data_IF_834560767022
#
_entry.id   IF_834560767022
#
_cell.length_a   1.000
_cell.length_b   1.000
_cell.length_c   1.000
_cell.angle_alpha   90.00
_cell.angle_beta   90.00
_cell.angle_gamma   90.00
#
_symmetry.space_group_name_H-M   'P 1'
#
loop_
_entity.id
_entity.type
_entity.pdbx_description
1 polymer ?
#
# COMPACT_ATOMS: atom_id res chain seq x y z
N UNK A 1 -16.08 -6.70 4.90
CA UNK A 1 -15.00 -6.08 5.67
C UNK A 1 -16.11 -5.50 6.67
N UNK A 2 -15.65 -5.45 7.91
CA UNK A 2 -16.47 -4.56 8.85
C UNK A 2 -17.07 -3.56 9.20
N UNK A 3 -17.48 -3.21 9.64
CA UNK A 3 -18.04 -1.39 9.61
C UNK A 3 -17.06 -0.99 10.49
N UNK A 4 -16.34 -1.16 11.53
CA UNK A 4 -15.30 -0.71 11.97
C UNK A 4 -13.85 -0.18 10.75
N UNK A 5 -13.86 -1.35 10.61
CA UNK A 5 -12.80 -1.66 9.20
C UNK A 5 -12.59 -0.34 8.24
N UNK A 6 -13.77 -0.10 7.72
CA UNK A 6 -14.42 0.76 6.63
C UNK A 6 -14.33 2.19 6.86
N UNK A 7 -14.92 2.28 8.45
CA UNK A 7 -14.75 3.42 9.10
C UNK A 7 -13.27 4.16 9.87
N UNK A 8 -12.68 3.03 10.03
CA UNK A 8 -11.09 3.44 10.32
C UNK A 8 -10.27 3.66 8.80
N UNK A 9 -10.65 3.27 7.93
CA UNK A 9 -10.04 3.24 6.24
C UNK A 9 -10.63 4.99 6.06
N UNK A 10 -11.80 5.51 6.09
CA UNK A 10 -11.93 6.73 5.80
C UNK A 10 -11.74 7.69 7.18
N UNK A 11 -11.28 7.27 7.95
CA UNK A 11 -10.51 8.28 9.01
C UNK A 11 -8.74 7.67 9.13
N UNK A 12 -8.19 7.37 8.58
CA UNK A 12 -6.67 6.70 8.76
C UNK A 12 -5.87 8.11 8.56
N UNK A 13 -5.90 8.91 7.72
CA UNK A 13 -4.83 10.48 7.78
C UNK A 13 -5.36 10.89 8.82
N UNK A 14 -6.72 10.94 9.49
CA UNK A 14 -7.12 12.12 9.83
C UNK A 14 -6.21 12.18 11.46
N UNK A 15 -5.26 11.27 11.98
CA UNK A 15 -4.38 11.68 13.68
C UNK A 15 -3.10 12.83 12.86
N UNK A 16 -2.86 12.08 11.44
CA UNK A 16 -1.62 13.24 10.82
C UNK A 16 -2.08 14.38 10.55
N UNK A 17 -3.35 14.46 9.56
CA UNK A 17 -3.35 15.85 9.17
C UNK A 17 -4.30 16.78 9.52
N UNK A 18 -4.47 16.51 10.84
CA UNK A 18 -5.35 17.39 11.52
C UNK A 18 -5.50 17.09 12.89
N UNK A 19 -5.35 18.49 13.75
CA UNK A 19 -5.64 18.47 14.97
C UNK A 19 -6.71 18.15 15.85
N UNK A 20 -7.23 17.01 15.39
CA UNK A 20 -8.33 16.67 16.45
C UNK A 20 -7.92 15.31 17.05
N UNK A 21 -8.55 15.89 18.54
CA UNK A 21 -8.57 14.97 19.78
C UNK A 21 -8.77 13.43 19.16
N UNK A 22 -7.79 12.56 19.60
CA UNK A 22 -8.10 10.94 19.46
C UNK A 22 -9.36 10.64 20.50
N UNK A 23 -9.77 11.64 21.57
CA UNK A 23 -11.01 11.49 22.28
C UNK A 23 -12.50 11.26 21.59
N UNK A 24 -12.05 12.04 20.48
CA UNK A 24 -13.39 12.26 20.19
C UNK A 24 -14.15 11.22 18.52
N UNK A 25 -12.67 10.42 18.36
CA UNK A 25 -13.04 9.50 17.53
C UNK A 25 -13.68 8.31 18.31
N UNK A 26 -13.30 7.80 20.18
CA UNK A 26 -14.00 6.86 20.61
C UNK A 26 -15.30 7.15 21.05
N UNK A 27 -15.50 8.63 21.09
CA UNK A 27 -16.68 8.87 21.58
C UNK A 27 -17.50 8.68 21.06
N UNK A 28 -17.52 9.17 19.59
CA UNK A 28 -18.31 9.08 18.26
C UNK A 28 -18.40 7.98 17.66
N UNK A 29 -17.32 6.93 17.55
CA UNK A 29 -17.61 5.76 17.23
C UNK A 29 -17.86 4.46 18.34
N UNK A 30 -16.34 3.90 18.61
CA UNK A 30 -16.06 3.13 19.38
C UNK A 30 -14.21 3.30 19.78
N UNK A 31 -13.87 2.60 20.82
CA UNK A 31 -12.69 2.38 20.92
C UNK A 31 -11.75 1.36 19.90
N UNK A 32 -12.82 0.38 19.18
CA UNK A 32 -11.72 -0.59 18.51
C UNK A 32 -11.58 0.56 16.84
N UNK A 33 -12.28 1.53 16.45
CA UNK A 33 -12.17 2.27 15.45
C UNK A 33 -10.88 3.22 15.86
N UNK A 34 -10.74 3.54 17.14
CA UNK A 34 -9.79 4.51 17.97
C UNK A 34 -8.70 3.81 17.70
N UNK A 35 -8.35 2.24 18.06
CA UNK A 35 -7.14 1.43 18.09
C UNK A 35 -7.07 0.71 16.60
N UNK A 36 -7.52 0.67 15.67
CA UNK A 36 -7.61 0.44 13.96
C UNK A 36 -6.81 1.62 13.78
N UNK A 37 -7.50 2.72 13.59
CA UNK A 37 -6.73 4.79 12.82
C UNK A 37 -5.19 4.72 13.50
N UNK A 38 -5.27 4.34 15.07
CA UNK A 38 -3.59 4.70 15.37
C UNK A 38 -2.99 3.69 15.25
N UNK A 39 -3.11 2.26 14.41
CA UNK A 39 -2.03 1.36 14.19
C UNK A 39 -2.09 1.36 12.94
N UNK A 40 -3.32 2.01 12.29
CA UNK A 40 -2.76 2.90 10.94
C UNK A 40 -1.76 3.96 11.04
N UNK A 41 -1.69 4.91 11.88
CA UNK A 41 -1.08 6.06 11.38
C UNK A 41 0.34 5.66 12.28
N UNK A 42 0.56 4.58 13.14
CA UNK A 42 1.70 4.32 13.48
C UNK A 42 2.98 3.28 12.22
N UNK A 43 1.88 3.04 11.47
CA UNK A 43 2.29 1.93 10.17
C UNK A 43 3.19 3.58 9.06
N UNK A 44 1.84 3.67 9.15
CA UNK A 44 2.31 5.28 8.18
C UNK A 44 3.64 6.06 8.51
N UNK A 45 3.68 6.28 10.03
CA UNK A 45 5.13 6.68 11.04
C UNK A 45 6.29 6.04 10.36
N UNK A 46 6.13 4.49 10.74
CA UNK A 46 7.39 3.89 10.29
C UNK A 46 7.76 3.12 9.11
N UNK A 47 6.50 4.10 8.03
CA UNK A 47 7.14 3.73 6.27
C UNK A 47 7.78 4.85 6.31
N UNK A 48 7.27 6.18 7.11
CA UNK A 48 8.16 7.58 6.73
C UNK A 48 9.46 7.87 7.14
N UNK A 49 9.77 6.68 8.35
CA UNK A 49 11.62 6.63 9.04
C UNK A 49 12.14 5.71 8.14
N UNK A 50 11.17 4.60 7.04
CA UNK A 50 12.04 4.09 6.34
C UNK A 50 12.71 4.97 5.04
N UNK A 51 11.89 5.46 4.39
CA UNK A 51 12.00 6.94 2.99
C UNK A 51 12.93 7.02 3.43
N UNK A 52 12.67 7.80 4.28
CA UNK A 52 13.71 9.20 5.17
C UNK A 52 15.32 8.57 5.65
N UNK A 53 15.23 7.19 5.53
CA UNK A 53 16.92 6.87 5.93
C UNK A 53 16.98 6.52 7.28
N UNK A 54 15.87 7.06 7.97
CA UNK A 54 16.08 6.88 9.07
C UNK A 54 15.96 5.80 10.49
N UNK A 55 15.75 4.54 9.41
CA UNK A 55 15.78 2.84 10.10
C UNK A 55 17.22 2.88 9.88
N UNK A 56 17.72 2.36 11.52
CA UNK A 56 19.09 1.52 11.36
C UNK A 56 19.60 0.23 10.27
N UNK A 57 18.26 -0.40 10.18
CA UNK A 57 18.78 -1.55 9.15
C UNK A 57 17.91 -1.33 7.91
N UNK A 58 18.86 -1.81 7.23
CA UNK A 58 18.30 -1.15 5.62
C UNK A 58 17.82 -2.08 4.87
N UNK A 59 17.73 -3.66 5.51
CA UNK A 59 16.97 -4.41 4.53
C UNK A 59 15.40 -4.83 4.89
N UNK A 60 15.08 -4.46 3.50
CA UNK A 60 13.52 -4.56 3.12
C UNK A 60 12.72 -5.48 3.95
N UNK A 61 13.08 -7.02 4.64
CA UNK A 61 12.96 -8.04 5.10
C UNK A 61 13.09 -7.70 6.63
N UNK A 62 13.96 -6.97 7.19
CA UNK A 62 13.86 -6.76 8.32
C UNK A 62 12.62 -5.51 8.64
N UNK A 63 12.59 -4.88 7.42
CA UNK A 63 10.73 -3.73 7.74
C UNK A 63 9.55 -4.84 7.52
N UNK A 64 9.88 -5.52 6.76
CA UNK A 64 8.66 -6.26 6.36
C UNK A 64 8.28 -7.29 7.85
N UNK A 65 9.25 -7.60 8.45
CA UNK A 65 9.31 -8.09 9.73
C UNK A 65 8.86 -7.42 11.18
N UNK A 66 8.83 -6.59 10.81
CA UNK A 66 8.53 -5.23 11.54
C UNK A 66 7.22 -5.40 11.55
N UNK A 67 6.54 -4.73 10.31
CA UNK A 67 5.62 -4.42 9.92
C UNK A 67 4.72 -5.62 10.44
N UNK A 68 4.80 -6.87 9.78
CA UNK A 68 4.31 -7.67 10.56
C UNK A 68 4.40 -7.92 11.60
N UNK A 69 5.23 -7.96 12.62
CA UNK A 69 4.73 -7.98 14.01
C UNK A 69 4.27 -7.31 14.57
N UNK A 70 4.00 -6.10 14.29
CA UNK A 70 3.58 -4.63 14.32
C UNK A 70 1.85 -5.12 14.18
N UNK A 71 1.24 -5.68 13.46
CA UNK A 71 0.03 -6.03 12.92
C UNK A 71 -0.43 -7.74 13.46
N UNK A 72 0.45 -8.26 13.94
CA UNK A 72 0.09 -9.36 14.64
C UNK A 72 -0.78 -9.85 14.75
N UNK A 73 -1.75 -9.13 15.43
CA UNK A 73 -2.92 -9.09 16.16
C UNK A 73 -4.34 -8.91 15.71
N UNK A 74 -4.08 -8.39 14.89
CA UNK A 74 -4.97 -7.56 14.09
C UNK A 74 -4.68 -7.13 12.72
N UNK A 75 -5.35 -8.25 11.58
CA UNK A 75 -4.81 -7.81 10.09
C UNK A 75 -5.43 -6.59 9.28
N UNK A 76 -6.86 -5.84 10.22
CA UNK A 76 -7.85 -4.87 9.45
C UNK A 76 -6.83 -3.58 8.43
N UNK A 77 -5.34 -3.31 10.04
CA UNK A 77 -4.73 -1.38 9.84
C UNK A 77 -4.10 -2.10 8.46
N UNK A 78 -3.52 -3.40 8.41
CA UNK A 78 -2.37 -3.89 7.31
C UNK A 78 -3.58 -3.64 5.60
N UNK A 79 -4.41 -3.93 5.72
CA UNK A 79 -5.73 -3.91 4.98
C UNK A 79 -5.84 -2.76 4.42
N UNK A 80 -6.26 -1.99 5.62
CA UNK A 80 -6.78 -0.55 5.33
C UNK A 80 -5.45 0.11 4.45
N UNK A 81 -4.28 -0.17 4.95
CA UNK A 81 -2.90 0.51 4.48
C UNK A 81 -2.48 0.01 2.97
N UNK A 82 -2.92 -1.04 2.99
CA UNK A 82 -2.88 -1.68 1.02
C UNK A 82 -4.15 -0.76 0.29
N UNK A 83 -4.88 -0.55 0.89
CA UNK A 83 -6.08 -0.20 0.12
C UNK A 83 -5.63 1.20 0.07
N UNK A 84 -4.96 1.97 0.87
CA UNK A 84 -4.60 3.29 0.88
C UNK A 84 -3.52 3.64 -0.22
N UNK A 85 -2.46 2.54 -0.18
CA UNK A 85 -1.40 2.51 -1.14
C UNK A 85 -1.96 2.09 -2.50
N UNK A 86 -3.05 1.42 -2.57
CA UNK A 86 -3.65 1.16 -4.04
C UNK A 86 -4.25 2.23 -5.24
N UNK A 87 -4.81 3.10 -3.66
CA UNK A 87 -5.30 4.32 -3.91
C UNK A 87 -4.09 5.34 -4.70
N UNK A 88 -3.35 5.34 -3.84
CA UNK A 88 -2.18 6.34 -3.94
C UNK A 88 -1.23 5.95 -5.91
N UNK A 89 -1.72 4.77 -5.50
CA UNK A 89 -0.69 4.06 -7.01
C UNK A 89 -1.63 4.75 -8.02
N UNK A 90 -2.61 4.65 -7.62
CA UNK A 90 -3.46 5.00 -9.07
C UNK A 90 -3.60 6.33 -9.33
N UNK A 91 -3.18 6.94 -8.25
CA UNK A 91 -3.19 8.59 -8.80
C UNK A 91 -2.08 9.34 -8.81
N UNK A 92 -0.71 8.46 -9.01
CA UNK A 92 0.75 8.68 -8.38
C UNK A 92 0.85 9.54 -9.85
N UNK A 93 0.40 9.95 -11.41
CA UNK A 93 0.59 10.75 -12.20
C UNK A 93 0.82 12.23 -11.74
N UNK A 94 -0.16 12.65 -10.75
CA UNK A 94 0.35 13.96 -10.05
C UNK A 94 1.30 14.37 -9.11
N UNK A 95 1.96 13.60 -8.89
CA UNK A 95 3.49 13.68 -8.34
C UNK A 95 4.30 13.52 -8.91
N UNK A 96 5.99 14.28 -8.80
CA UNK A 96 7.11 14.39 -9.41
C UNK A 96 7.90 13.14 -9.49
N UNK A 97 8.37 12.80 -10.71
CA UNK A 97 8.90 11.48 -11.20
C UNK A 97 10.16 11.12 -9.62
N UNK A 98 10.63 11.77 -9.62
CA UNK A 98 11.60 11.04 -8.38
C UNK A 98 10.65 10.57 -7.03
N UNK A 99 9.55 11.25 -6.58
CA UNK A 99 8.34 11.09 -5.69
C UNK A 99 7.55 9.42 -6.07
N UNK A 100 7.20 9.52 -7.32
CA UNK A 100 6.43 8.31 -8.05
C UNK A 100 7.66 7.01 -7.77
N UNK A 101 8.54 7.18 -8.13
CA UNK A 101 9.80 6.16 -8.57
C UNK A 101 9.47 5.54 -7.07
N UNK A 102 10.23 6.58 -5.71
CA UNK A 102 10.12 5.81 -4.49
C UNK A 102 8.89 5.33 -3.56
N UNK A 103 7.68 5.73 -4.36
CA UNK A 103 6.16 5.48 -3.59
C UNK A 103 6.03 3.76 -4.46
N UNK A 104 6.82 3.94 -5.87
CA UNK A 104 6.41 2.71 -6.75
C UNK A 104 7.29 1.51 -6.18
N UNK A 105 8.62 2.33 -5.63
CA UNK A 105 9.46 0.98 -4.89
C UNK A 105 9.39 0.18 -3.59
N UNK A 106 8.80 1.13 -2.80
CA UNK A 106 8.08 0.74 -1.80
C UNK A 106 7.05 -0.20 -2.12
N UNK A 107 6.37 0.26 -2.83
CA UNK A 107 4.97 -0.52 -3.00
C UNK A 107 5.11 -2.03 -3.35
N UNK A 108 5.95 -2.08 -4.36
CA UNK A 108 6.74 -3.23 -4.71
C UNK A 108 7.63 -4.31 -3.55
N UNK A 109 7.90 -3.91 -3.09
CA UNK A 109 9.31 -4.19 -2.36
C UNK A 109 8.57 -4.80 -0.95
N UNK A 110 7.89 -4.10 -0.50
CA UNK A 110 7.15 -4.42 0.16
C UNK A 110 5.38 -4.59 0.28
N UNK A 111 4.70 -3.68 0.05
CA UNK A 111 3.48 -3.75 0.36
C UNK A 111 2.81 -4.98 -0.68
N UNK A 112 3.26 -4.96 -2.05
CA UNK A 112 2.65 -6.30 -2.69
C UNK A 112 3.16 -7.51 -2.12
N UNK A 113 4.31 -7.79 -1.96
CA UNK A 113 4.64 -8.44 -0.90
C UNK A 113 3.67 -9.13 0.17
N UNK A 114 3.33 -7.98 0.94
CA UNK A 114 2.52 -8.42 2.29
C UNK A 114 0.95 -8.89 1.19
N UNK A 115 0.53 -8.16 0.66
CA UNK A 115 -0.87 -8.67 -0.33
C UNK A 115 -0.47 -10.29 -0.56
N UNK A 116 0.54 -10.55 -1.16
CA UNK A 116 0.43 -12.25 -1.71
C UNK A 116 0.69 -12.74 -0.57
N UNK A 117 1.37 -12.31 0.78
CA UNK A 117 1.01 -13.33 2.24
C UNK A 117 -0.29 -13.66 2.75
N UNK A 118 -1.30 -12.18 2.45
CA UNK A 118 -1.92 -12.18 2.64
C UNK A 118 -3.16 -13.00 1.50
N UNK A 119 -2.74 -13.46 0.92
CA UNK A 119 -3.78 -14.17 -0.12
C UNK A 119 -4.32 -13.51 -1.15
N UNK A 120 -4.22 -11.98 -1.21
CA UNK A 120 -4.89 -11.20 -1.72
C UNK A 120 -4.49 -10.51 -3.43
N UNK A 121 -4.38 -11.96 -3.77
CA UNK A 121 -3.41 -11.90 -4.95
C UNK A 121 -3.66 -10.76 -6.48
N UNK A 122 -5.46 -10.74 -6.26
CA UNK A 122 -5.61 -9.38 -7.10
C UNK A 122 -5.02 -8.49 -6.94
N UNK A 123 -5.50 -8.03 -5.96
CA UNK A 123 -4.63 -6.26 -5.05
C UNK A 123 -3.46 -6.30 -5.37
N UNK A 124 -2.07 -7.47 -4.99
CA UNK A 124 -0.84 -7.71 -5.83
C UNK A 124 -0.61 -7.47 -6.83
N UNK A 125 -1.07 -8.65 -7.77
CA UNK A 125 -1.39 -8.09 -9.28
C UNK A 125 -0.90 -6.78 -9.60
N UNK A 126 -2.53 -6.01 -9.50
CA UNK A 126 -2.60 -4.64 -9.52
C UNK A 126 -1.29 -3.77 -8.93
N UNK A 127 -0.83 -3.93 -7.49
CA UNK A 127 -0.01 -3.16 -7.53
C UNK A 127 1.31 -3.37 -8.17
N UNK A 128 1.82 -4.75 -8.52
CA UNK A 128 3.10 -5.19 -9.59
C UNK A 128 2.78 -4.51 -10.56
N UNK A 129 1.49 -4.25 -11.81
CA UNK A 129 1.58 -3.55 -12.92
C UNK A 129 1.65 -2.22 -12.54
N UNK A 130 0.87 -1.12 -11.89
CA UNK A 130 1.25 -0.28 -11.52
C UNK A 130 2.68 -0.04 -11.25
N UNK A 131 3.57 -0.42 -10.28
CA UNK A 131 4.95 0.01 -10.20
C UNK A 131 6.09 -0.79 -11.32
N UNK A 132 5.40 -1.49 -11.64
CA UNK A 132 6.30 -1.72 -13.06
C UNK A 132 6.43 -0.81 -14.00
N UNK A 133 5.40 -0.28 -14.25
CA UNK A 133 4.97 0.79 -15.55
C UNK A 133 6.16 1.91 -14.74
N UNK A 134 6.23 2.31 -13.46
CA UNK A 134 6.82 3.62 -12.96
C UNK A 134 8.54 2.75 -12.72
N UNK A 135 8.78 2.07 -12.47
CA UNK A 135 9.98 1.41 -12.27
C UNK A 135 10.51 1.38 -13.41
N UNK A 136 10.34 0.82 -14.10
CA UNK A 136 11.08 0.19 -15.05
C UNK A 136 10.40 0.20 -16.87
N UNK A 137 9.32 1.86 -17.33
CA UNK A 137 8.56 1.97 -18.25
C UNK A 137 9.06 1.26 -19.54
N UNK A 138 9.91 1.19 -20.32
CA UNK A 138 10.77 0.27 -21.39
C UNK A 138 10.32 -0.70 -21.01
N UNK A 139 10.21 -1.80 -19.97
CA UNK A 139 10.48 -3.00 -19.72
C UNK A 139 9.03 -3.40 -20.24
N UNK A 140 8.44 -1.99 -19.35
CA UNK A 140 6.70 -2.77 -19.25
C UNK A 140 6.08 -2.38 -20.73
N UNK A 141 6.61 -1.30 -21.56
CA UNK A 141 5.87 -1.62 -23.11
C UNK A 141 6.77 -2.22 -23.69
N UNK A 142 7.52 -2.83 -23.93
CA UNK A 142 8.13 -4.28 -24.75
C UNK A 142 7.14 -5.68 -24.14
N UNK A 143 7.29 -5.47 -22.93
CA UNK A 143 6.07 -6.66 -22.68
C UNK A 143 5.07 -6.87 -22.62
N UNK A 144 4.14 -5.26 -22.91
CA UNK A 144 2.67 -5.25 -22.88
C UNK A 144 2.43 -5.27 -24.70
N UNK A 145 4.08 -4.94 -25.23
CA UNK A 145 3.85 -4.88 -27.13
C UNK A 145 3.92 -6.86 -27.13
N UNK A 146 4.66 -7.26 -26.71
CA UNK A 146 4.75 -8.98 -26.49
C UNK A 146 3.46 -9.56 -26.25
N UNK A 147 2.58 -9.30 -25.67
CA UNK A 147 1.43 -9.86 -24.80
C UNK A 147 0.10 -9.23 -26.37
N UNK A 148 0.22 -7.95 -26.39
CA UNK A 148 -0.83 -7.75 -27.41
C UNK A 148 -0.43 -8.72 -28.95
N UNK A 149 0.88 -8.74 -29.20
CA UNK A 149 0.86 -9.40 -30.45
C UNK A 149 0.63 -11.28 -29.93
N UNK A 150 0.54 -11.61 -28.87
CA UNK A 150 0.42 -13.16 -28.45
C UNK A 150 -1.26 -13.39 -28.95
N UNK A 151 -1.77 -12.01 -28.12
CA UNK A 151 -3.59 -11.76 -28.45
C UNK A 151 -4.02 -11.46 -29.67
N UNK A 152 -3.40 -11.15 -30.40
CA UNK A 152 -3.74 -10.72 -32.30
C UNK A 152 -3.44 -12.35 -32.66
N UNK A 153 -2.54 -12.81 -32.68
CA UNK A 153 -2.09 -14.09 -32.92
C UNK A 153 -2.68 -15.24 -32.48
N UNK A 154 -3.03 -15.25 -31.28
CA UNK A 154 -4.54 -15.88 -30.92
C UNK A 154 -5.95 -15.81 -31.46
N UNK A 155 -6.39 -14.53 -31.27
CA UNK A 155 -7.77 -14.10 -31.78
C UNK A 155 -7.92 -14.50 -33.39
N UNK A 156 -6.45 -14.95 -34.46
CA UNK A 156 -6.54 -15.56 -35.38
C UNK A 156 -7.03 -16.88 -36.04
N UNK A 157 -6.45 -17.26 -34.76
CA UNK A 157 -6.75 -19.07 -35.17
C UNK A 157 -7.95 -19.52 -34.98
N UNK A 158 -9.37 -18.90 -34.90
CA UNK A 158 -10.23 -19.16 -35.16
C UNK A 158 -10.87 -18.92 -36.54
#
# INVERSE_FOLDING_TARGET
MDDDTIIAGLLHDLLEDTSVDKRLISSTFNNNVLDLVKAVTKISSEAKKNREGLLLHKNELDYTIRVFSSISKDLRPIIIKIADRFHNLSTIQYLKSDRQKIIAQETFDIYAQIAGRLGMYWIKTQLLDITFKIINPTAFDDTQSLINAHKLINSLKW
#
